data_IF_085158821993
#
_entry.id   IF_085158821993
#
_cell.length_a   1.000
_cell.length_b   1.000
_cell.length_c   1.000
_cell.angle_alpha   90.00
_cell.angle_beta   90.00
_cell.angle_gamma   90.00
#
_symmetry.space_group_name_H-M   'P 1'
#
loop_
_entity.id
_entity.type
_entity.pdbx_description
1 polymer ?
#
# COMPACT_ATOMS: atom_id res chain seq x y z
N UNK A 1 -12.36 -12.48 -17.64
CA UNK A 1 -12.31 -11.89 -16.83
C UNK A 1 -11.41 -12.28 -15.77
N UNK A 2 -11.17 -10.80 -14.94
CA UNK A 2 -10.41 -10.05 -13.73
C UNK A 2 -10.91 -11.20 -12.35
N UNK A 3 -10.36 -11.78 -12.05
CA UNK A 3 -10.51 -12.42 -10.54
C UNK A 3 -9.98 -11.36 -9.35
N UNK A 4 -10.87 -11.35 -8.53
CA UNK A 4 -11.05 -10.30 -7.35
C UNK A 4 -10.92 -11.11 -6.13
N UNK A 5 -9.94 -10.36 -5.21
CA UNK A 5 -10.12 -11.04 -3.57
C UNK A 5 -11.20 -9.47 -3.11
N UNK A 6 -11.83 -9.93 -2.49
CA UNK A 6 -12.58 -9.02 -1.21
C UNK A 6 -12.34 -9.15 0.30
N UNK A 7 -10.91 -7.93 0.41
CA UNK A 7 -10.78 -6.93 1.34
C UNK A 7 -11.38 -7.27 2.82
N UNK A 8 -11.35 -7.11 3.68
CA UNK A 8 -12.05 -6.78 5.26
C UNK A 8 -12.97 -5.56 4.63
N UNK A 9 -12.56 -4.78 4.06
CA UNK A 9 -13.40 -3.36 4.40
C UNK A 9 -14.23 -3.62 2.74
N UNK A 10 -14.56 -4.58 2.02
CA UNK A 10 -14.98 -4.58 1.18
C UNK A 10 -14.67 -4.22 -0.12
N UNK A 11 -13.65 -3.98 -0.08
CA UNK A 11 -12.94 -2.97 -1.40
C UNK A 11 -12.18 -4.36 -2.25
N UNK A 12 -12.63 -4.60 -3.27
CA UNK A 12 -11.83 -5.59 -4.28
C UNK A 12 -10.89 -5.09 -4.68
N UNK A 13 -9.81 -6.05 -4.96
CA UNK A 13 -8.20 -6.22 -5.28
C UNK A 13 -8.36 -7.22 -6.37
N UNK A 14 -7.99 -6.91 -7.64
CA UNK A 14 -7.14 -7.83 -8.60
C UNK A 14 -6.02 -8.82 -8.04
N UNK A 15 -6.19 -10.19 -8.10
CA UNK A 15 -5.44 -10.98 -7.78
C UNK A 15 -4.01 -10.89 -8.10
N UNK A 16 -3.88 -10.70 -9.18
CA UNK A 16 -2.61 -10.10 -10.01
C UNK A 16 -2.07 -8.82 -10.44
N UNK A 17 -1.13 -8.27 -10.31
CA UNK A 17 -0.54 -6.84 -10.00
C UNK A 17 0.84 -6.60 -10.95
N UNK A 18 1.17 -5.38 -11.22
CA UNK A 18 2.14 -5.41 -11.94
C UNK A 18 3.21 -4.41 -10.81
N UNK A 19 4.12 -5.04 -9.68
CA UNK A 19 4.85 -4.28 -9.40
C UNK A 19 6.46 -3.35 -10.50
N UNK A 20 6.26 -2.15 -9.68
CA UNK A 20 7.20 -1.21 -10.29
C UNK A 20 8.68 -1.04 -10.07
N UNK A 21 8.93 -1.72 -8.92
CA UNK A 21 9.86 -1.83 -8.40
C UNK A 21 11.03 -1.92 -9.04
N UNK A 22 12.93 -1.10 -8.74
CA UNK A 22 13.84 -1.18 -9.53
C UNK A 22 13.81 -1.46 -11.00
N UNK A 23 12.67 -1.08 -11.64
CA UNK A 23 12.65 -0.96 -13.13
C UNK A 23 13.62 0.67 -13.59
N UNK A 24 14.39 0.29 -14.28
CA UNK A 24 15.31 1.05 -15.70
C UNK A 24 14.24 2.38 -15.65
N UNK A 25 14.70 3.77 -15.28
CA UNK A 25 14.26 4.84 -15.78
C UNK A 25 14.00 4.93 -17.40
N UNK A 26 12.69 5.47 -17.50
CA UNK A 26 12.16 5.30 -19.18
C UNK A 26 11.66 3.56 -19.48
N UNK A 27 11.72 2.28 -19.15
CA UNK A 27 10.87 1.33 -18.85
C UNK A 27 9.67 1.14 -17.80
N UNK A 28 9.61 1.85 -17.12
CA UNK A 28 8.07 1.85 -16.89
C UNK A 28 6.97 1.93 -17.30
N UNK A 29 7.13 3.27 -17.96
CA UNK A 29 6.10 3.65 -18.67
C UNK A 29 5.52 2.89 -19.85
N UNK A 30 6.61 1.64 -20.46
CA UNK A 30 6.10 0.84 -21.33
C UNK A 30 5.56 -0.69 -20.65
N UNK A 31 6.38 -0.90 -19.38
CA UNK A 31 5.86 -2.13 -18.83
C UNK A 31 4.50 -1.91 -18.10
N UNK A 32 3.90 -0.43 -17.72
CA UNK A 32 2.50 -0.43 -17.64
C UNK A 32 1.84 0.32 -18.61
N UNK A 33 2.17 0.09 -19.78
CA UNK A 33 1.40 0.07 -20.89
C UNK A 33 0.58 -1.46 -21.28
N UNK A 34 1.86 -2.51 -21.14
CA UNK A 34 1.69 -3.69 -21.73
C UNK A 34 1.22 -4.30 -21.15
N UNK A 35 1.22 -4.04 -19.62
CA UNK A 35 0.40 -4.93 -18.43
C UNK A 35 -0.90 -4.82 -18.44
N UNK A 36 -1.65 -3.00 -18.72
CA UNK A 36 -2.91 -2.63 -18.88
C UNK A 36 -3.18 -3.30 -20.24
N UNK A 37 -2.87 -3.09 -21.64
CA UNK A 37 -2.99 -3.98 -23.02
C UNK A 37 -3.15 -5.62 -22.63
N UNK A 38 -2.48 -6.07 -21.60
CA UNK A 38 -2.44 -7.44 -21.22
C UNK A 38 -3.81 -7.76 -20.27
N UNK A 39 -4.28 -6.87 -19.43
CA UNK A 39 -5.61 -6.61 -18.76
C UNK A 39 -5.23 -6.50 -17.28
N UNK A 40 -4.04 -6.40 -16.98
CA UNK A 40 -4.01 -6.08 -15.43
C UNK A 40 -4.64 -4.63 -15.22
N UNK A 41 -5.31 -4.53 -14.18
CA UNK A 41 -5.71 -3.63 -13.36
C UNK A 41 -5.03 -2.96 -11.93
N UNK A 42 -4.31 -4.07 -11.78
CA UNK A 42 -3.51 -3.40 -10.51
C UNK A 42 -1.95 -3.36 -10.74
N UNK A 43 -1.69 -1.96 -10.62
CA UNK A 43 -0.39 -1.83 -10.55
C UNK A 43 0.46 -1.16 -9.01
N UNK A 44 1.23 -1.70 -8.63
CA UNK A 44 1.94 -2.05 -7.42
C UNK A 44 3.16 -0.94 -7.64
N UNK A 45 2.92 0.75 -6.63
CA UNK A 45 3.86 1.42 -7.33
C UNK A 45 4.46 2.28 -5.45
N UNK A 46 5.82 2.67 -5.06
CA UNK A 46 5.70 3.52 -3.87
C UNK A 46 6.24 4.41 -4.49
N UNK A 47 6.39 5.35 -3.23
CA UNK A 47 7.43 6.84 -3.13
C UNK A 47 8.62 6.77 -3.31
N UNK A 48 9.32 5.81 -2.96
CA UNK A 48 10.51 5.67 -3.11
C UNK A 48 11.28 5.59 -4.44
N UNK A 49 10.41 4.79 -5.05
CA UNK A 49 10.62 4.49 -6.58
C UNK A 49 10.69 5.54 -7.03
N UNK A 50 10.87 6.65 -7.33
CA UNK A 50 10.45 7.41 -8.02
C UNK A 50 10.30 7.83 -9.17
N UNK A 51 9.26 7.06 -9.68
CA UNK A 51 8.88 6.74 -11.01
C UNK A 51 7.07 6.98 -11.35
N UNK A 52 6.25 8.03 -10.38
CA UNK A 52 5.12 7.46 -10.31
C UNK A 52 4.48 8.57 -11.73
N UNK A 53 5.59 9.60 -12.01
CA UNK A 53 5.22 10.20 -12.82
C UNK A 53 5.07 9.39 -14.16
N UNK A 54 5.76 8.58 -14.55
CA UNK A 54 6.28 7.38 -15.69
C UNK A 54 4.66 6.96 -15.41
N UNK A 55 4.24 6.15 -14.15
CA UNK A 55 3.14 4.92 -14.30
C UNK A 55 2.05 6.15 -14.06
N UNK A 56 1.89 7.36 -13.60
CA UNK A 56 1.11 8.08 -14.06
C UNK A 56 0.61 8.26 -15.48
N UNK A 57 1.57 8.54 -16.28
CA UNK A 57 1.76 8.98 -17.80
C UNK A 57 0.97 7.95 -18.21
N UNK A 58 1.48 6.48 -18.21
CA UNK A 58 0.83 5.34 -18.81
C UNK A 58 -0.53 4.81 -18.41
N UNK A 59 -0.97 5.05 -17.43
CA UNK A 59 -2.51 5.03 -17.14
C UNK A 59 -3.52 6.64 -16.98
N UNK A 60 -3.19 7.60 -17.67
CA UNK A 60 -3.67 8.86 -17.81
C UNK A 60 -4.64 9.18 -19.08
N UNK A 61 -4.67 7.70 -19.64
CA UNK A 61 -5.88 7.52 -20.68
C UNK A 61 -7.08 7.54 -19.63
N UNK A 62 -7.08 7.53 -18.51
CA UNK A 62 -8.62 7.14 -17.76
C UNK A 62 -9.04 7.62 -16.54
N UNK A 63 -8.56 8.59 -15.78
CA UNK A 63 -8.75 9.77 -14.59
C UNK A 63 -7.96 10.60 -14.47
N UNK A 64 -8.70 11.54 -13.97
CA UNK A 64 -8.16 12.93 -13.76
C UNK A 64 -8.48 12.81 -11.98
N UNK A 65 -7.91 12.47 -11.00
CA UNK A 65 -7.39 12.85 -10.09
C UNK A 65 -5.89 13.02 -9.48
N UNK A 66 -5.14 13.97 -9.78
CA UNK A 66 -3.56 13.99 -9.50
C UNK A 66 -3.74 14.56 -8.11
N UNK A 67 -3.53 13.76 -7.29
CA UNK A 67 -2.83 14.64 -5.78
C UNK A 67 -1.02 14.53 -6.06
N UNK A 68 -0.81 15.87 -5.89
CA UNK A 68 0.41 16.79 -5.57
C UNK A 68 0.62 16.20 -3.90
N UNK A 69 0.63 14.76 -3.52
CA UNK A 69 1.00 14.81 -1.96
C UNK A 69 2.44 14.80 -1.56
N UNK A 70 3.04 15.94 -1.35
CA UNK A 70 4.40 16.57 -1.25
C UNK A 70 4.28 16.07 0.38
N UNK A 71 4.91 14.93 0.74
CA UNK A 71 5.32 14.23 1.86
C UNK A 71 6.71 15.03 1.90
N UNK A 72 6.42 16.38 2.87
CA UNK A 72 7.67 17.49 3.38
C UNK A 72 9.06 16.11 3.74
N UNK A 73 10.19 16.71 2.75
CA UNK A 73 11.36 16.22 2.74
C UNK A 73 12.33 16.56 3.71
N UNK A 74 12.13 15.72 4.65
CA UNK A 74 12.78 16.56 6.17
C UNK A 74 14.17 15.30 6.59
N UNK A 75 14.48 14.16 5.84
CA UNK A 75 15.66 13.68 5.96
C UNK A 75 16.87 14.11 6.23
N UNK A 76 16.86 14.45 7.32
CA UNK A 76 18.42 15.46 8.04
C UNK A 76 19.26 14.14 8.05
N UNK A 77 20.40 14.06 7.60
CA UNK A 77 21.70 13.14 7.91
C UNK A 77 22.30 13.58 8.78
N UNK A 78 22.98 12.49 9.30
CA UNK A 78 24.38 13.28 10.18
C UNK A 78 25.67 13.29 9.28
N UNK A 79 26.72 13.87 10.46
CA UNK A 79 28.07 14.08 9.07
C UNK A 79 28.81 12.38 8.97
N UNK A 80 27.95 11.45 8.95
CA UNK A 80 28.60 10.13 8.73
C UNK A 80 27.43 9.39 7.25
N UNK A 81 26.72 10.32 6.82
CA UNK A 81 25.77 9.73 5.44
C UNK A 81 24.39 9.36 6.44
N UNK A 82 24.53 8.40 7.62
CA UNK A 82 23.29 8.20 8.41
C UNK A 82 21.98 9.09 8.22
N UNK A 83 21.04 9.02 8.20
CA UNK A 83 19.45 9.21 7.67
C UNK A 83 19.35 9.13 9.59
N UNK A 84 19.06 10.64 9.92
CA UNK A 84 18.77 10.54 11.26
C UNK A 84 17.14 10.03 11.79
N UNK A 85 17.28 9.12 12.57
CA UNK A 85 15.70 8.87 12.79
C UNK A 85 14.82 10.02 12.77
N UNK A 86 13.70 10.37 12.02
CA UNK A 86 12.59 11.49 12.34
C UNK A 86 12.07 11.27 13.34
N UNK A 87 11.60 12.00 14.17
CA UNK A 87 10.54 11.82 15.89
C UNK A 87 9.64 10.93 15.29
N UNK A 88 9.30 11.04 14.19
CA UNK A 88 7.92 10.56 13.34
C UNK A 88 7.98 9.19 13.14
N UNK A 89 6.87 8.42 14.08
CA UNK A 89 6.50 6.86 14.22
C UNK A 89 5.71 6.67 12.72
N UNK A 90 5.74 5.13 12.55
CA UNK A 90 4.66 4.71 12.02
C UNK A 90 3.35 4.75 12.15
N UNK A 91 3.39 4.58 13.39
CA UNK A 91 2.08 5.09 14.56
C UNK A 91 1.67 6.39 13.60
N UNK A 92 2.36 7.39 14.03
CA UNK A 92 1.67 9.11 13.25
C UNK A 92 1.75 8.87 11.89
N UNK A 93 2.48 7.87 10.97
CA UNK A 93 2.01 7.74 9.53
C UNK A 93 0.11 7.15 9.43
N UNK A 94 0.40 6.18 10.02
CA UNK A 94 -1.15 5.55 10.15
C UNK A 94 -2.40 6.51 10.55
N UNK A 95 -2.03 7.25 11.08
CA UNK A 95 -3.06 7.99 11.15
C UNK A 95 -3.22 9.12 10.20
N UNK A 96 -2.52 9.57 10.01
CA UNK A 96 -2.60 10.42 8.48
C UNK A 96 -3.30 9.54 7.23
N UNK A 97 -2.77 8.72 7.31
CA UNK A 97 -3.11 7.62 6.56
C UNK A 97 -4.94 7.34 6.45
N UNK A 98 -5.25 7.05 8.08
CA UNK A 98 -6.76 6.82 8.21
C UNK A 98 -7.25 7.75 8.01
N UNK A 99 -6.95 9.50 8.36
CA UNK A 99 -7.55 10.39 7.88
C UNK A 99 -7.91 10.44 6.18
N UNK A 100 -6.79 9.93 5.22
CA UNK A 100 -7.01 9.84 3.65
C UNK A 100 -8.29 8.64 3.39
N UNK A 101 -8.38 7.93 3.90
CA UNK A 101 -9.49 6.99 4.16
C UNK A 101 -10.96 7.73 4.43
N UNK A 102 -10.94 8.34 5.15
CA UNK A 102 -12.12 9.09 5.96
C UNK A 102 -12.33 10.62 4.71
N UNK A 103 -11.43 10.83 4.15
CA UNK A 103 -11.80 11.82 3.26
C UNK A 103 -12.29 10.94 1.56
N UNK A 104 -12.18 10.02 1.91
CA UNK A 104 -12.50 8.92 0.24
C UNK A 104 -11.56 8.82 -0.42
N UNK A 105 -10.52 9.46 -0.20
CA UNK A 105 -9.23 9.56 -1.43
C UNK A 105 -7.94 8.26 -1.24
N UNK A 106 -8.42 7.31 0.01
CA UNK A 106 -7.86 5.83 0.06
C UNK A 106 -9.33 4.82 0.17
N UNK A 107 -9.65 3.88 -0.15
CA UNK A 107 -10.43 2.64 -0.59
C UNK A 107 -10.29 1.67 0.62
N UNK A 108 -8.21 1.36 0.84
CA UNK A 108 -8.35 0.28 1.76
C UNK A 108 -6.33 1.01 2.30
N UNK A 109 -6.03 0.47 3.47
CA UNK A 109 -5.16 0.53 4.00
C UNK A 109 -4.28 -0.60 4.46
N UNK A 110 -2.77 -1.11 4.03
CA UNK A 110 -2.30 -1.99 4.27
C UNK A 110 -1.14 -1.83 4.74
N UNK A 111 0.02 -2.32 5.18
CA UNK A 111 1.33 -2.54 5.57
C UNK A 111 2.02 -3.61 4.97
N UNK A 112 3.56 -3.32 4.63
CA UNK A 112 4.27 -3.94 3.73
C UNK A 112 5.79 -4.33 4.82
N UNK A 113 6.43 -5.03 4.98
CA UNK A 113 7.40 -5.93 5.72
C UNK A 113 7.11 -5.44 7.71
N UNK A 114 5.93 -5.50 7.82
CA UNK A 114 5.83 -5.54 9.41
C UNK A 114 6.13 -6.94 10.17
N UNK A 115 6.57 -6.52 11.12
CA UNK A 115 7.02 -7.44 12.37
C UNK A 115 5.67 -7.53 13.19
N UNK A 116 5.55 -8.64 13.92
CA UNK A 116 4.56 -8.68 14.97
C UNK A 116 4.41 -8.29 16.19
N UNK A 117 5.35 -7.42 16.48
CA UNK A 117 5.35 -5.91 17.15
C UNK A 117 4.64 -5.13 16.25
N UNK A 118 5.14 -4.59 15.30
CA UNK A 118 4.58 -3.35 14.58
C UNK A 118 2.94 -3.12 14.63
N UNK A 119 3.00 -4.51 13.70
CA UNK A 119 0.99 -5.73 13.91
C UNK A 119 0.28 -5.21 14.80
N UNK A 120 0.66 -5.97 15.82
CA UNK A 120 0.39 -5.86 17.19
C UNK A 120 0.00 -4.42 17.41
N UNK A 121 0.58 -3.08 17.83
CA UNK A 121 0.69 -1.76 17.98
C UNK A 121 -0.39 -1.42 17.15
N UNK A 122 -0.53 -1.63 15.74
CA UNK A 122 -2.10 -1.37 14.86
C UNK A 122 -2.78 -1.92 15.20
N UNK A 123 -2.97 -3.31 15.75
CA UNK A 123 -4.22 -3.61 15.96
C UNK A 123 -4.84 -2.88 17.27
N UNK A 124 -3.92 -2.79 18.21
CA UNK A 124 -4.54 -2.27 19.64
C UNK A 124 -5.21 -0.83 19.57
N UNK A 125 -4.98 -0.20 18.82
CA UNK A 125 -5.52 1.27 18.56
C UNK A 125 -7.02 1.30 18.48
N UNK A 126 -7.91 1.67 19.31
CA UNK A 126 -9.09 2.19 18.85
C UNK A 126 -9.35 3.08 17.93
N UNK A 127 -10.06 2.87 16.66
CA UNK A 127 -11.33 3.00 15.84
C UNK A 127 -10.18 3.13 14.55
N UNK A 128 -10.84 2.24 13.37
CA UNK A 128 -11.72 1.94 12.46
C UNK A 128 -11.93 0.29 12.57
N UNK A 129 -13.44 -0.12 12.19
CA UNK A 129 -13.18 -1.40 12.53
C UNK A 129 -12.55 -1.83 11.05
N UNK A 130 -11.30 -2.35 11.67
CA UNK A 130 -10.91 -3.78 10.75
C UNK A 130 -12.07 -4.68 11.39
N UNK A 131 -12.92 -4.88 11.01
CA UNK A 131 -13.88 -5.71 10.99
C UNK A 131 -13.61 -7.03 11.25
N UNK A 132 -13.28 -7.38 12.36
CA UNK A 132 -12.13 -8.74 13.19
C UNK A 132 -13.36 -9.86 12.94
N UNK A 133 -12.42 -10.52 11.47
CA UNK A 133 -12.70 -11.63 11.72
C UNK A 133 -12.24 -12.64 12.49
N UNK A 134 -12.37 -12.95 13.66
CA UNK A 134 -12.34 -13.98 14.68
C UNK A 134 -11.61 -15.05 13.88
N UNK A 135 -10.00 -14.70 14.11
CA UNK A 135 -9.27 -15.69 13.52
C UNK A 135 -9.87 -17.18 14.77
N UNK A 136 -10.52 -17.49 13.99
CA UNK A 136 -11.26 -19.04 14.48
C UNK A 136 -9.74 -19.88 13.71
N UNK A 137 -8.29 -20.09 14.80
CA UNK A 137 -7.91 -20.79 14.12
C UNK A 137 -8.67 -22.14 13.90
N UNK A 138 -8.48 -23.40 12.73
CA UNK A 138 -9.02 -24.31 12.82
C UNK A 138 -8.31 -24.91 13.21
N UNK A 139 -8.96 -25.04 14.38
CA UNK A 139 -8.54 -26.24 15.12
C UNK A 139 -8.90 -27.79 14.25
N UNK A 140 -8.22 -28.65 13.72
CA UNK A 140 -8.64 -29.52 13.14
C UNK A 140 -9.44 -30.64 14.07
N UNK A 141 -10.59 -30.68 13.76
CA UNK A 141 -11.79 -32.12 14.19
C UNK A 141 -10.97 -32.94 14.56
N UNK A 142 -10.70 -33.46 15.51
CA UNK A 142 -10.46 -34.77 16.16
C UNK A 142 -8.92 -35.10 16.99
N UNK A 143 -8.37 -35.01 17.57
CA UNK A 143 -7.75 -36.18 18.95
C UNK A 143 -8.57 -36.11 20.11
N UNK A 144 -9.47 -36.66 19.98
CA UNK A 144 -9.87 -37.60 21.23
C UNK A 144 -8.84 -38.14 22.36
N UNK A 145 -8.12 -38.34 22.75
CA UNK A 145 -8.13 -39.15 24.11
C UNK A 145 -9.11 -39.00 24.92
#
# INVERSE_FOLDING_TARGET
MAIFLELSTKAKMPIVGLGTWKSLPSKVKEAVKVASNAGYHHMDCAYMYQNENEVGEAIQRRSERRMDFRLGRNSSRDNNGNILPSEVTFLDVWEVLEELVNKELVKALGGSNFNHFQVKKLLIKPVLPLQGHHCHCLQPPGLSR
#
